data_IF_658773457811
#
_entry.id   IF_658773457811
#
_cell.length_a   1.000
_cell.length_b   1.000
_cell.length_c   1.000
_cell.angle_alpha   90.00
_cell.angle_beta   90.00
_cell.angle_gamma   90.00
#
_symmetry.space_group_name_H-M   'P 1'
#
loop_
_entity.id
_entity.type
_entity.pdbx_description
1 polymer ?
#
# COMPACT_ATOMS: atom_id res chain seq x y z
N UNK A 1 8.11 5.85 17.53
CA UNK A 1 7.12 4.72 16.60
C UNK A 1 7.86 4.71 15.29
N UNK A 2 8.09 3.68 14.99
CA UNK A 2 8.29 3.13 13.60
C UNK A 2 7.24 3.14 12.41
N UNK A 3 7.55 3.05 11.31
CA UNK A 3 6.75 2.84 10.74
C UNK A 3 5.54 1.72 10.51
N UNK A 4 6.82 0.95 10.68
CA UNK A 4 5.78 -0.80 11.00
C UNK A 4 4.91 -0.83 12.03
N UNK A 5 5.48 -0.19 13.39
CA UNK A 5 4.41 -0.33 14.57
C UNK A 5 3.17 1.06 14.05
N UNK A 6 3.18 2.04 13.17
CA UNK A 6 2.22 2.57 13.19
C UNK A 6 1.09 2.03 11.94
N UNK A 7 1.55 1.38 11.07
CA UNK A 7 0.98 0.71 10.05
C UNK A 7 0.52 -0.40 10.68
N UNK A 8 1.03 -1.66 12.01
CA UNK A 8 0.21 -2.60 12.69
C UNK A 8 -1.27 -1.52 13.43
N UNK A 9 -0.53 -0.23 14.20
CA UNK A 9 -1.65 0.20 15.07
C UNK A 9 -2.94 0.61 14.11
N UNK A 10 -2.63 0.82 12.81
CA UNK A 10 -3.70 1.49 12.74
C UNK A 10 -4.04 0.09 10.82
N UNK A 11 -3.82 -0.84 11.26
CA UNK A 11 -4.22 -1.99 10.58
C UNK A 11 -5.47 -1.95 10.32
N UNK A 12 -6.20 -2.06 10.80
CA UNK A 12 -7.84 -2.11 10.48
C UNK A 12 -8.39 -1.21 10.08
N UNK A 13 -8.17 -0.04 10.02
CA UNK A 13 -8.51 1.48 9.55
C UNK A 13 -8.22 1.59 7.75
N UNK A 14 -6.75 1.30 7.97
CA UNK A 14 -6.15 0.89 6.16
C UNK A 14 -7.28 -0.17 5.89
N UNK A 15 -6.96 -1.19 6.12
CA UNK A 15 -8.13 -2.24 5.36
C UNK A 15 -9.40 -2.01 4.86
N UNK A 16 -10.15 -0.94 5.79
CA UNK A 16 -11.48 -0.56 5.80
C UNK A 16 -11.60 0.60 4.68
N UNK A 17 -10.22 1.63 4.49
CA UNK A 17 -10.53 2.33 3.74
C UNK A 17 -9.65 1.63 2.50
N UNK A 18 -9.03 0.65 2.27
CA UNK A 18 -8.88 0.00 1.10
C UNK A 18 -10.10 -0.87 0.37
N UNK A 19 -10.70 -1.30 1.68
CA UNK A 19 -11.90 -2.03 1.22
C UNK A 19 -12.78 -0.87 0.29
N UNK A 20 -13.50 0.05 1.22
CA UNK A 20 -13.94 1.06 0.74
C UNK A 20 -14.21 1.47 -1.44
N UNK A 21 -12.44 1.43 -1.19
CA UNK A 21 -12.42 1.74 -2.49
C UNK A 21 -12.47 0.63 -3.76
N UNK A 22 -12.75 -0.47 -3.04
CA UNK A 22 -12.23 -2.10 -3.61
C UNK A 22 -11.47 -2.08 -4.28
N UNK A 23 -10.28 -2.33 -2.57
CA UNK A 23 -8.83 -2.76 -2.92
C UNK A 23 -8.89 -4.24 -1.88
N UNK A 24 -8.99 -5.16 -1.93
CA UNK A 24 -8.52 -6.22 -1.53
C UNK A 24 -6.84 -6.61 -1.17
N UNK A 25 -6.08 -8.00 -0.28
CA UNK A 25 -5.08 -8.80 -0.19
C UNK A 25 -4.29 -7.40 -0.21
N UNK A 26 -3.83 -6.53 1.18
CA UNK A 26 -3.29 -5.16 1.15
C UNK A 26 -2.26 -6.13 1.44
N UNK A 27 -0.93 -5.77 0.97
CA UNK A 27 0.50 -6.11 0.97
C UNK A 27 1.45 -4.55 1.47
N UNK A 28 2.41 -4.85 2.08
CA UNK A 28 3.25 -4.04 2.11
C UNK A 28 4.79 -4.20 1.88
N UNK A 29 5.69 -3.59 0.54
CA UNK A 29 6.12 -3.58 0.31
C UNK A 29 7.50 -2.62 0.35
N UNK A 30 8.95 -2.66 -0.53
CA UNK A 30 9.62 -1.75 -0.06
C UNK A 30 10.71 -1.60 1.30
N UNK A 31 10.58 -0.22 1.20
CA UNK A 31 11.74 0.24 2.37
C UNK A 31 11.09 -0.23 3.80
N UNK A 32 10.02 -0.28 3.68
CA UNK A 32 9.70 -0.50 5.32
C UNK A 32 9.48 -2.07 5.43
N UNK A 33 9.01 -3.03 4.42
CA UNK A 33 9.39 -4.32 4.67
C UNK A 33 10.99 -4.61 4.69
N UNK A 34 11.63 -3.62 4.20
CA UNK A 34 13.61 -4.17 4.21
C UNK A 34 13.48 -3.35 5.64
N UNK A 35 13.06 -2.72 6.64
CA UNK A 35 13.30 -2.24 7.69
C UNK A 35 14.21 -1.02 7.52
N UNK A 36 14.07 0.01 5.92
CA UNK A 36 15.16 0.75 6.24
C UNK A 36 14.42 1.90 5.96
N UNK A 37 13.06 2.39 6.47
CA UNK A 37 12.21 3.37 6.13
C UNK A 37 12.38 3.99 7.07
N UNK A 38 12.37 5.42 6.78
CA UNK A 38 12.98 6.67 7.29
C UNK A 38 11.31 7.32 7.72
N UNK A 39 10.93 8.13 8.84
CA UNK A 39 10.60 9.00 9.19
C UNK A 39 9.64 9.77 7.83
N UNK A 40 10.39 10.02 6.79
CA UNK A 40 9.92 10.66 5.80
C UNK A 40 10.06 9.66 4.52
N UNK A 41 10.07 8.10 4.92
CA UNK A 41 10.11 7.57 3.73
C UNK A 41 8.59 7.22 3.75
N UNK A 42 8.19 6.66 2.45
CA UNK A 42 7.10 6.65 1.48
C UNK A 42 6.58 5.18 1.72
N UNK A 43 5.07 5.24 1.96
CA UNK A 43 4.75 3.55 2.66
C UNK A 43 4.44 3.33 0.68
N UNK A 44 4.90 1.86 0.64
CA UNK A 44 4.48 1.54 -0.63
C UNK A 44 3.59 -0.08 -0.53
N UNK A 45 2.42 0.13 -1.02
CA UNK A 45 1.09 -0.90 -0.90
C UNK A 45 0.80 -1.69 -1.98
N UNK A 46 0.87 -2.92 -1.84
CA UNK A 46 0.24 -3.40 -3.14
C UNK A 46 -1.18 -4.32 -2.93
N UNK A 47 -1.94 -4.25 -3.87
CA UNK A 47 -3.30 -4.84 -3.31
C UNK A 47 -3.73 -5.30 -4.61
N UNK A 48 -4.93 -5.91 -4.41
CA UNK A 48 -5.83 -6.31 -5.58
C UNK A 48 -7.39 -5.31 -6.34
N UNK A 49 -6.84 -4.97 -6.79
CA UNK A 49 -8.52 -4.21 -7.04
C UNK A 49 -9.42 -5.08 -7.67
N UNK A 50 -10.56 -4.58 -7.24
CA UNK A 50 -11.83 -5.40 -8.15
C UNK A 50 -12.20 -4.53 -9.39
N UNK A 51 -12.60 -5.90 -10.44
CA UNK A 51 -12.06 -5.27 -11.66
C UNK A 51 -13.25 -4.38 -12.59
N UNK A 52 -13.94 -4.16 -11.78
CA UNK A 52 -14.95 -2.76 -11.94
C UNK A 52 -14.48 -1.39 -11.77
N UNK A 53 -13.39 -1.34 -11.13
CA UNK A 53 -13.25 0.22 -10.35
C UNK A 53 -12.25 0.48 -11.36
N UNK A 54 -12.43 1.80 -11.27
CA UNK A 54 -11.67 2.89 -12.54
C UNK A 54 -9.79 3.31 -11.76
N UNK A 55 -9.28 4.12 -12.28
CA UNK A 55 -8.27 4.71 -11.82
C UNK A 55 -8.52 5.92 -10.95
N UNK A 56 -9.68 6.37 -10.71
CA UNK A 56 -10.00 7.50 -10.10
C UNK A 56 -10.49 6.82 -8.34
N UNK A 57 -11.56 5.21 -8.57
CA UNK A 57 -10.84 4.49 -7.59
C UNK A 57 -9.67 4.66 -6.92
N UNK A 58 -8.79 4.09 -7.86
CA UNK A 58 -7.38 4.05 -7.73
C UNK A 58 -6.62 5.53 -6.82
N UNK A 59 -7.09 6.97 -7.45
CA UNK A 59 -6.37 7.88 -6.97
C UNK A 59 -7.24 8.02 -5.41
N UNK A 60 -8.74 8.30 -5.53
CA UNK A 60 -9.25 7.92 -4.39
C UNK A 60 -8.40 7.46 -3.22
N UNK A 61 -8.12 5.96 -3.24
CA UNK A 61 -7.51 5.31 -2.54
C UNK A 61 -6.39 5.87 -2.23
N UNK A 62 -5.49 6.33 -2.92
CA UNK A 62 -3.93 6.82 -2.48
C UNK A 62 -3.86 8.22 -1.86
N UNK A 63 -5.03 8.90 -2.15
CA UNK A 63 -5.34 10.43 -1.45
C UNK A 63 -5.75 10.25 0.19
N UNK A 64 -6.81 8.88 0.16
CA UNK A 64 -7.41 9.04 1.69
C UNK A 64 -6.24 7.75 2.44
N UNK A 65 -5.42 7.58 1.84
CA UNK A 65 -4.20 6.96 2.53
C UNK A 65 -3.37 7.48 3.09
N UNK A 66 -2.89 8.90 2.01
CA UNK A 66 -2.05 9.79 2.55
C UNK A 66 -2.41 10.58 3.45
N UNK A 67 -3.85 10.70 3.33
CA UNK A 67 -4.54 11.58 4.74
C UNK A 67 -4.85 11.15 5.99
N UNK A 68 -4.83 9.81 5.97
CA UNK A 68 -4.88 9.53 7.30
C UNK A 68 -3.57 8.58 7.62
N UNK A 69 -2.47 8.37 6.96
CA UNK A 69 -1.06 7.93 7.56
C UNK A 69 -0.14 9.23 7.49
N UNK A 70 -0.53 10.79 7.12
CA UNK A 70 0.54 11.69 7.14
C UNK A 70 1.69 11.92 6.33
N UNK A 71 1.45 10.99 5.37
CA UNK A 71 2.76 10.95 4.78
C UNK A 71 2.22 10.25 3.38
N UNK A 72 3.54 10.19 2.27
CA UNK A 72 3.01 10.04 0.74
C UNK A 72 2.75 8.65 0.87
N UNK A 73 2.28 8.09 0.45
CA UNK A 73 1.70 6.84 -0.52
C UNK A 73 1.62 6.38 -1.64
N UNK A 74 2.24 4.91 -2.27
CA UNK A 74 1.79 4.33 -3.31
C UNK A 74 1.14 3.41 -3.42
N UNK A 75 0.29 3.44 -3.80
CA UNK A 75 -0.37 1.86 -4.29
C UNK A 75 -0.52 1.39 -5.86
N UNK A 76 0.09 -0.14 -5.56
CA UNK A 76 0.08 -0.98 -6.85
C UNK A 76 -0.37 -2.21 -6.98
N UNK A 77 -0.56 -2.17 -8.18
CA UNK A 77 -1.46 -3.57 -8.48
C UNK A 77 -0.17 -4.48 -9.33
N UNK A 78 -0.55 -5.59 -9.15
CA UNK A 78 0.12 -6.52 -9.77
C UNK A 78 0.51 -6.28 -11.45
N UNK A 79 -0.52 -5.85 -12.07
CA UNK A 79 -0.70 -5.49 -13.56
C UNK A 79 0.28 -4.03 -13.56
N UNK A 80 0.18 -3.77 -12.59
CA UNK A 80 1.20 -1.93 -12.79
C UNK A 80 2.32 -2.23 -12.18
N UNK A 81 2.86 -3.01 -11.72
CA UNK A 81 4.40 -3.31 -11.60
C UNK A 81 5.04 -2.94 -13.21
N UNK A 82 6.12 -2.47 -12.71
CA UNK A 82 7.14 -2.48 -13.83
C UNK A 82 7.73 -4.15 -14.00
N UNK A 83 7.56 -4.86 -15.32
CA UNK A 83 7.81 -5.80 -14.99
C UNK A 83 9.60 -6.14 -14.62
N UNK A 84 10.58 -5.39 -14.50
CA UNK A 84 11.70 -5.32 -14.06
C UNK A 84 11.76 -5.88 -12.93
N UNK A 85 10.82 -5.23 -11.88
CA UNK A 85 10.46 -5.06 -10.45
C UNK A 85 10.00 -6.53 -10.03
N UNK A 86 8.96 -6.82 -10.64
CA UNK A 86 7.86 -7.81 -10.18
C UNK A 86 8.26 -9.10 -9.85
N UNK A 87 8.81 -9.51 -9.73
CA UNK A 87 9.66 -10.51 -9.11
C UNK A 87 9.94 -10.41 -8.06
N UNK A 88 10.58 -9.24 -7.67
CA UNK A 88 11.13 -8.67 -6.90
C UNK A 88 10.47 -8.28 -5.38
N UNK A 89 9.41 -7.59 -6.09
CA UNK A 89 8.15 -6.79 -5.07
C UNK A 89 7.50 -7.98 -4.63
N UNK A 90 7.25 -9.09 -5.23
CA UNK A 90 6.53 -10.00 -4.97
C UNK A 90 6.49 -10.88 -3.88
N UNK A 91 7.93 -10.98 -3.94
CA UNK A 91 8.84 -11.65 -3.58
C UNK A 91 9.06 -10.92 -2.14
N UNK A 92 9.31 -10.06 -1.98
CA UNK A 92 8.99 -8.96 -0.86
C UNK A 92 7.70 -8.45 -0.26
N UNK A 93 6.78 -8.35 -0.90
CA UNK A 93 5.39 -8.17 -0.60
C UNK A 93 4.81 -9.03 0.86
N UNK A 94 4.13 -8.10 1.97
CA UNK A 94 4.10 -9.21 2.64
C UNK A 94 2.56 -8.41 3.31
N UNK A 95 2.11 -9.68 3.73
CA UNK A 95 0.22 -9.24 4.28
C UNK A 95 0.52 -7.79 5.34
N UNK A 96 0.25 -6.75 5.46
CA UNK A 96 -0.62 -6.04 6.60
C UNK A 96 -0.71 -6.62 7.80
#
# INVERSE_FOLDING_TARGET
MTIDELLKAKRDEILRIAAKHGARNVRVFGSVVRGEAGEQSDVDFLVDLEPDRSLLDHAALIGELQEFLGRKVDVLTEKSIYWLLRRRILKEAKPL
#
